data_IF_817114644006
#
_entry.id   IF_817114644006
#
_cell.length_a   1.000
_cell.length_b   1.000
_cell.length_c   1.000
_cell.angle_alpha   90.00
_cell.angle_beta   90.00
_cell.angle_gamma   90.00
#
_symmetry.space_group_name_H-M   'P 1'
#
loop_
_entity.id
_entity.type
_entity.pdbx_description
1 polymer ?
#
# COMPACT_ATOMS: atom_id res chain seq x y z
N UNK A 1 -8.51 -8.50 3.85
CA UNK A 1 -9.73 -8.90 3.91
C UNK A 1 -9.89 -10.47 2.53
N UNK A 2 -9.60 -10.08 1.50
CA UNK A 2 -9.24 -10.80 0.23
C UNK A 2 -8.01 -12.39 0.29
N UNK A 3 -6.95 -11.49 0.20
CA UNK A 3 -5.92 -12.14 1.04
C UNK A 3 -5.60 -11.88 2.29
N UNK A 4 -5.70 -12.88 3.17
CA UNK A 4 -5.69 -12.97 4.67
C UNK A 4 -4.07 -12.64 5.13
N UNK A 5 -2.93 -12.80 4.47
CA UNK A 5 -1.55 -13.16 4.69
C UNK A 5 -1.06 -11.58 3.78
N UNK A 6 -1.84 -10.97 3.43
CA UNK A 6 -1.39 -9.55 3.10
C UNK A 6 -1.97 -8.31 4.06
N UNK A 7 -1.21 -7.56 4.50
CA UNK A 7 -0.93 -6.51 5.37
C UNK A 7 -0.45 -4.81 5.06
N UNK A 8 -1.55 -3.76 4.79
CA UNK A 8 -1.24 -2.76 4.88
C UNK A 8 -0.79 -2.12 6.06
N UNK A 9 0.48 -1.45 6.31
CA UNK A 9 0.98 -0.19 6.68
C UNK A 9 0.81 1.43 6.38
N UNK A 10 0.05 1.99 7.04
CA UNK A 10 0.59 3.80 6.93
C UNK A 10 0.87 4.12 7.87
N UNK A 11 2.20 4.75 8.09
CA UNK A 11 2.59 5.76 9.09
C UNK A 11 3.61 6.73 8.78
N UNK A 12 3.61 8.27 8.93
CA UNK A 12 4.34 8.84 8.50
C UNK A 12 3.71 9.63 6.83
N UNK A 13 4.95 9.28 5.75
CA UNK A 13 4.72 9.80 4.72
C UNK A 13 4.87 8.66 3.61
N UNK A 14 4.41 7.35 3.87
CA UNK A 14 4.31 6.47 3.46
C UNK A 14 3.65 5.03 3.95
N UNK A 15 2.93 4.62 2.91
CA UNK A 15 2.59 3.36 2.99
C UNK A 15 3.19 2.28 2.86
N UNK A 16 3.17 0.77 3.62
CA UNK A 16 3.96 -0.41 3.39
C UNK A 16 2.59 -1.53 3.45
N UNK A 17 3.15 -2.54 2.09
CA UNK A 17 2.46 -3.72 1.95
C UNK A 17 3.34 -4.87 1.90
N UNK A 18 2.91 -5.91 3.41
CA UNK A 18 3.83 -6.65 3.49
C UNK A 18 2.51 -8.05 3.40
N UNK A 19 3.49 -9.21 3.60
CA UNK A 19 3.12 -11.02 2.98
C UNK A 19 3.36 -11.42 4.57
N UNK A 20 2.87 -12.13 4.77
CA UNK A 20 2.97 -13.56 5.85
C UNK A 20 4.16 -14.48 5.00
N UNK A 21 5.09 -14.79 6.22
CA UNK A 21 6.23 -15.34 5.58
C UNK A 21 7.44 -14.86 4.95
N UNK A 22 7.25 -13.05 4.21
CA UNK A 22 8.13 -12.69 3.88
C UNK A 22 9.35 -12.29 5.08
N UNK A 23 9.62 -11.90 5.00
CA UNK A 23 11.18 -11.54 6.38
C UNK A 23 11.83 -10.58 5.70
N UNK A 24 12.47 -10.43 4.44
CA UNK A 24 13.06 -9.22 4.21
C UNK A 24 12.80 -7.99 3.83
N UNK A 25 11.60 -7.85 4.35
CA UNK A 25 11.21 -6.28 3.77
C UNK A 25 9.63 -6.67 3.33
N UNK A 26 9.00 -4.92 3.17
CA UNK A 26 7.45 -5.02 2.88
C UNK A 26 7.72 -5.43 1.52
N UNK A 27 6.59 -5.98 0.46
CA UNK A 27 6.96 -6.26 -0.70
C UNK A 27 6.52 -5.21 -1.79
N UNK A 28 5.77 -3.94 -1.16
CA UNK A 28 5.58 -2.90 -1.91
C UNK A 28 5.50 -1.79 -0.55
N UNK A 29 5.98 -0.73 -1.69
CA UNK A 29 6.33 0.68 -0.74
C UNK A 29 6.13 1.45 -1.75
N UNK A 30 5.23 2.73 -1.11
CA UNK A 30 5.31 3.79 -1.52
C UNK A 30 6.47 5.10 -1.59
N UNK A 31 6.29 5.94 -2.40
CA UNK A 31 7.38 7.19 -2.29
C UNK A 31 6.82 7.79 -1.14
N UNK A 32 7.39 8.98 -0.32
CA UNK A 32 7.10 9.90 0.51
C UNK A 32 5.78 10.47 -0.06
N UNK A 33 4.89 11.08 0.75
CA UNK A 33 4.00 11.89 0.57
C UNK A 33 4.19 13.07 0.89
N UNK A 34 3.42 14.07 0.24
CA UNK A 34 4.06 15.56 0.62
C UNK A 34 3.11 15.74 2.21
N UNK A 35 2.39 15.05 2.52
CA UNK A 35 1.30 15.20 3.80
C UNK A 35 1.25 13.98 4.30
N UNK A 36 1.21 13.45 5.89
CA UNK A 36 1.10 12.44 6.24
C UNK A 36 0.10 11.54 5.97
N UNK A 37 0.29 10.35 5.84
CA UNK A 37 -0.80 9.12 5.89
C UNK A 37 -1.21 9.13 7.94
N UNK A 38 -2.58 8.88 7.75
CA UNK A 38 -3.00 8.81 9.38
C UNK A 38 -3.97 7.60 9.27
N UNK A 39 -4.65 7.45 8.60
CA UNK A 39 -5.33 6.45 8.08
C UNK A 39 -5.39 5.61 7.49
N UNK A 40 -5.51 4.37 7.08
CA UNK A 40 -5.97 3.14 5.89
C UNK A 40 -6.99 2.15 6.20
N UNK A 41 -7.42 1.81 5.13
CA UNK A 41 -8.43 0.41 5.21
C UNK A 41 -8.28 -0.10 3.55
N UNK A 42 -8.45 -1.40 3.32
CA UNK A 42 -8.55 -1.98 2.39
C UNK A 42 -10.22 -2.16 2.45
N UNK A 43 -10.52 -1.87 0.97
CA UNK A 43 -12.17 -2.20 0.15
C UNK A 43 -12.35 -3.24 0.75
N UNK A 44 -14.11 -3.53 0.85
CA UNK A 44 -14.33 -4.77 1.12
C UNK A 44 -15.05 -5.59 0.17
N UNK A 45 -14.87 -4.64 -1.14
CA UNK A 45 -15.32 -5.57 -2.31
C UNK A 45 -14.69 -5.93 -3.16
N UNK A 46 -13.23 -4.50 -3.56
CA UNK A 46 -12.43 -4.67 -4.60
C UNK A 46 -11.03 -5.40 -4.34
N UNK A 47 -10.44 -6.20 -4.27
CA UNK A 47 -8.83 -6.99 -3.67
C UNK A 47 -7.60 -6.00 -4.03
N UNK A 48 -7.47 -5.41 -4.36
CA UNK A 48 -6.31 -4.61 -5.38
C UNK A 48 -6.70 -3.66 -4.51
N UNK A 49 -7.91 -2.88 -4.22
CA UNK A 49 -8.70 -1.93 -3.76
C UNK A 49 -8.34 -1.10 -2.63
N UNK A 50 -7.88 0.23 -1.89
CA UNK A 50 -7.87 0.17 -0.52
C UNK A 50 -7.55 2.01 -0.35
N UNK A 51 -8.05 2.38 0.80
CA UNK A 51 -8.08 4.09 1.04
C UNK A 51 -6.72 4.46 2.37
N UNK A 52 -6.62 5.34 1.86
CA UNK A 52 -5.67 6.48 2.49
C UNK A 52 -6.03 7.27 3.24
N UNK A 53 -6.71 7.90 4.31
CA UNK A 53 -6.34 9.16 5.23
C UNK A 53 -5.41 10.17 5.52
N UNK A 54 -5.27 11.46 4.98
CA UNK A 54 -4.40 12.50 5.00
C UNK A 54 -4.97 13.32 6.80
N UNK A 55 -3.09 14.03 7.19
CA UNK A 55 -3.47 14.86 7.83
C UNK A 55 -3.91 16.34 7.19
N UNK A 56 -4.52 16.82 5.62
CA UNK A 56 -4.62 17.37 5.22
C UNK A 56 -6.17 17.31 4.86
N UNK A 57 -6.74 16.27 5.43
CA UNK A 57 -8.15 15.71 4.77
C UNK A 57 -8.72 15.55 3.64
N UNK A 58 -7.19 15.15 2.92
CA UNK A 58 -7.70 14.47 2.17
C UNK A 58 -7.69 12.85 1.82
N UNK A 59 -8.44 12.24 1.40
CA UNK A 59 -8.57 10.53 0.75
C UNK A 59 -7.82 9.93 -0.45
N UNK A 60 -6.77 9.57 -0.39
CA UNK A 60 -6.52 9.24 -1.47
C UNK A 60 -7.18 7.10 -1.45
N UNK A 61 -7.29 7.22 -2.99
CA UNK A 61 -8.02 6.16 -3.59
C UNK A 61 -6.50 5.43 -4.51
N UNK A 62 -5.97 3.93 -3.72
CA UNK A 62 -5.09 3.13 -4.76
C UNK A 62 -5.94 1.97 -4.90
N UNK A 63 -5.39 1.75 -6.17
CA UNK A 63 -5.58 0.60 -6.92
C UNK A 63 -4.88 0.14 -7.66
N UNK A 64 -4.46 -1.06 -7.35
CA UNK A 64 -2.60 -1.83 -6.92
C UNK A 64 -2.79 -2.38 -8.58
N UNK A 65 -3.84 -2.51 -9.65
CA UNK A 65 -3.98 -3.32 -11.04
C UNK A 65 -3.98 -2.08 -11.78
N UNK A 66 -4.29 -0.56 -11.30
CA UNK A 66 -4.13 0.51 -12.37
C UNK A 66 -2.49 0.98 -12.07
N UNK A 67 -2.45 1.79 -10.95
CA UNK A 67 -1.01 2.10 -10.98
C UNK A 67 -0.68 1.72 -9.60
N UNK A 68 0.62 1.52 -9.37
CA UNK A 68 1.27 1.70 -8.14
C UNK A 68 2.18 2.80 -7.38
N UNK A 69 2.70 3.51 -8.01
CA UNK A 69 3.77 4.80 -7.97
C UNK A 69 2.70 5.91 -7.47
N UNK A 70 1.44 6.22 -7.70
CA UNK A 70 0.39 7.36 -7.58
C UNK A 70 -1.12 6.85 -7.30
N UNK A 71 -1.91 7.60 -6.20
CA UNK A 71 -3.52 7.14 -5.91
C UNK A 71 -3.82 7.72 -7.46
N UNK A 72 -5.20 6.35 -7.48
CA UNK A 72 -5.47 6.52 -8.66
C UNK A 72 -6.67 7.75 -8.37
N UNK A 73 -7.25 8.23 -7.41
CA UNK A 73 -7.85 9.35 -7.11
C UNK A 73 -7.72 9.98 -5.85
N UNK A 74 -7.80 11.27 -5.80
CA UNK A 74 -7.41 11.64 -4.01
C UNK A 74 -8.76 12.46 -4.45
N UNK A 75 -9.19 12.83 -3.24
CA UNK A 75 -10.54 13.20 -2.89
C UNK A 75 -10.56 13.99 -1.64
N UNK A 76 -10.47 15.79 -1.78
CA UNK A 76 -10.27 16.63 -0.22
C UNK A 76 -12.32 16.13 0.39
N UNK A 77 -11.54 15.34 1.53
CA UNK A 77 -13.03 15.09 2.39
C UNK A 77 -13.56 16.67 3.55
N UNK A 78 -12.63 16.86 4.12
CA UNK A 78 -12.59 17.67 5.25
C UNK A 78 -11.26 18.70 5.26
N UNK A 79 -11.16 19.97 6.23
CA UNK A 79 -9.99 20.81 6.21
C UNK A 79 -9.08 20.28 7.31
N UNK A 80 -10.04 18.99 8.27
CA UNK A 80 -9.08 18.91 9.26
C UNK A 80 -8.54 17.10 8.97
N UNK A 81 -7.42 16.67 9.72
CA UNK A 81 -6.59 15.34 9.40
C UNK A 81 -7.97 14.12 9.34
N UNK A 82 -7.79 13.06 8.95
CA UNK A 82 -8.18 11.88 8.63
C UNK A 82 -7.85 10.63 9.61
N UNK A 83 -8.66 11.00 11.38
CA UNK A 83 -8.39 9.90 11.88
C UNK A 83 -8.75 8.72 12.01
N UNK A 84 -9.87 8.55 10.98
CA UNK A 84 -10.21 6.89 10.74
C UNK A 84 -10.87 6.53 9.52
N UNK A 85 -10.77 5.62 9.05
CA UNK A 85 -11.43 4.93 7.57
C UNK A 85 -12.35 4.38 7.83
N UNK A 86 -13.47 3.98 7.72
CA UNK A 86 -14.16 2.32 7.94
C UNK A 86 -15.64 2.12 6.37
N UNK A 87 -14.83 1.37 5.31
CA UNK A 87 -15.58 1.13 4.45
C UNK A 87 -16.73 -0.10 5.02
N UNK A 88 -18.35 -0.05 4.71
CA UNK A 88 -19.43 -0.90 4.89
C UNK A 88 -19.88 -1.20 3.70
N UNK A 89 -20.71 -2.62 3.67
CA UNK A 89 -21.38 -2.54 2.83
C UNK A 89 -23.15 -3.01 3.32
N UNK A 90 -24.00 -2.37 2.85
CA UNK A 90 -25.41 -2.25 2.85
C UNK A 90 -25.94 -3.00 2.21
N UNK A 91 -25.65 -2.97 0.93
CA UNK A 91 -26.25 -4.30 0.09
C UNK A 91 -25.60 -4.40 -1.68
N UNK A 92 -25.87 -4.81 -2.40
CA UNK A 92 -24.72 -5.49 -3.66
C UNK A 92 -24.55 -3.81 -4.11
N UNK A 93 -25.49 -3.35 -4.19
CA UNK A 93 -25.58 -1.53 -4.97
C UNK A 93 -24.76 -0.54 -4.23
N UNK A 94 -25.11 -0.39 -2.88
CA UNK A 94 -24.90 0.32 -2.16
C UNK A 94 -23.59 0.08 -0.79
N UNK A 95 -22.16 0.83 -1.23
CA UNK A 95 -21.10 0.42 -0.64
C UNK A 95 -20.96 1.62 0.20
N UNK A 96 -20.48 1.97 1.33
CA UNK A 96 -20.31 3.42 1.95
C UNK A 96 -18.83 3.73 2.58
N UNK A 97 -18.84 4.49 2.75
CA UNK A 97 -16.93 4.88 3.34
C UNK A 97 -17.32 5.93 4.64
N UNK A 98 -17.06 5.33 5.55
CA UNK A 98 -17.31 6.39 6.86
C UNK A 98 -15.93 6.78 7.12
N UNK A 99 -15.71 8.01 7.24
CA UNK A 99 -14.63 8.89 7.38
C UNK A 99 -14.85 10.14 8.58
N UNK A 100 -13.59 9.76 9.92
CA UNK A 100 -13.96 10.66 11.36
C UNK A 100 -12.57 11.72 10.91
N UNK A 101 -12.79 12.52 11.24
CA UNK A 101 -11.82 13.90 11.36
C UNK A 101 -11.32 14.11 12.57
N UNK A 102 -10.50 15.02 13.13
CA UNK A 102 -9.99 15.31 14.34
C UNK A 102 -10.33 15.94 14.95
N UNK A 103 -11.41 17.21 14.09
CA UNK A 103 -12.52 18.09 14.32
C UNK A 103 -13.79 17.29 15.46
N UNK A 104 -13.49 16.34 15.32
CA UNK A 104 -14.58 15.36 15.67
C UNK A 104 -15.77 15.25 14.94
N UNK A 105 -15.78 15.13 13.04
CA UNK A 105 -16.82 15.13 12.48
C UNK A 105 -16.86 13.66 11.73
N UNK A 106 -17.76 13.13 11.35
CA UNK A 106 -18.25 11.70 10.83
C UNK A 106 -18.64 12.20 9.67
N UNK A 107 -18.16 12.12 8.71
CA UNK A 107 -18.46 11.84 7.40
C UNK A 107 -19.08 10.52 6.47
N UNK A 108 -20.08 10.91 5.85
CA UNK A 108 -20.39 9.09 5.26
C UNK A 108 -20.53 9.52 4.10
N UNK A 109 -20.02 8.65 3.43
CA UNK A 109 -19.78 8.76 1.54
C UNK A 109 -20.61 7.63 0.87
N UNK A 110 -20.82 7.65 -0.01
CA UNK A 110 -21.37 6.21 -0.83
C UNK A 110 -20.21 6.11 -1.82
N UNK A 111 -19.78 5.05 -1.90
CA UNK A 111 -18.49 4.90 -2.87
C UNK A 111 -19.23 4.18 -4.23
N UNK A 112 -18.74 5.39 -5.17
CA UNK A 112 -19.14 4.91 -6.85
C UNK A 112 -19.26 3.40 -7.17
N UNK A 113 -20.22 3.14 -7.92
CA UNK A 113 -20.02 1.99 -8.25
C UNK A 113 -18.25 1.35 -8.87
N UNK A 114 -17.87 2.12 -9.95
CA UNK A 114 -16.82 2.02 -10.46
C UNK A 114 -15.59 1.26 -9.39
N UNK A 115 -15.23 1.97 -8.02
CA UNK A 115 -14.59 1.74 -7.11
C UNK A 115 -14.94 0.29 -5.89
N UNK A 116 -16.50 -0.07 -6.46
CA UNK A 116 -16.94 -1.30 -5.38
C UNK A 116 -17.26 -2.07 -6.25
N UNK A 117 -17.32 -2.26 -7.76
CA UNK A 117 -17.64 -2.96 -8.91
C UNK A 117 -16.06 -4.01 -8.72
N UNK A 118 -15.87 -5.12 -8.32
CA UNK A 118 -14.93 -6.20 -9.04
C UNK A 118 -14.86 -6.17 -10.67
N UNK A 119 -13.68 -5.75 -10.77
CA UNK A 119 -13.48 -6.97 -12.67
C UNK A 119 -13.37 -8.23 -12.39
N UNK A 120 -13.39 -8.69 -13.30
CA UNK A 120 -13.52 -10.20 -14.02
C UNK A 120 -11.92 -10.24 -13.58
N UNK A 121 -11.72 -11.62 -12.95
CA UNK A 121 -10.54 -11.79 -12.22
C UNK A 121 -9.38 -11.17 -11.49
N UNK A 122 -9.66 -10.35 -10.99
CA UNK A 122 -9.23 -9.26 -10.38
C UNK A 122 -8.66 -9.79 -9.35
N UNK A 123 -8.95 -11.11 -8.48
CA UNK A 123 -8.36 -11.85 -7.08
C UNK A 123 -7.15 -12.40 -7.81
N UNK A 124 -7.49 -13.20 -9.12
CA UNK A 124 -6.38 -13.62 -9.40
C UNK A 124 -5.18 -12.86 -10.06
N UNK A 125 -5.45 -11.96 -10.69
CA UNK A 125 -4.63 -10.58 -10.92
C UNK A 125 -3.58 -9.83 -9.46
N UNK A 126 -4.64 -10.04 -8.56
CA UNK A 126 -4.00 -9.45 -7.72
C UNK A 126 -3.09 -10.19 -6.76
N UNK A 127 -3.24 -11.29 -7.00
CA UNK A 127 -2.39 -12.56 -6.57
C UNK A 127 -1.18 -12.85 -7.26
N UNK A 128 -1.31 -12.66 -8.65
CA UNK A 128 -0.47 -12.78 -9.19
C UNK A 128 0.80 -11.35 -9.24
N UNK A 129 0.01 -10.30 -8.83
CA UNK A 129 0.83 -9.21 -8.15
C UNK A 129 1.68 -9.36 -7.29
N UNK A 130 0.89 -9.90 -6.38
CA UNK A 130 1.66 -9.93 -4.93
C UNK A 130 2.91 -10.87 -5.14
N UNK A 131 2.83 -12.12 -6.09
CA UNK A 131 4.10 -12.56 -6.34
C UNK A 131 4.59 -12.63 -7.15
N UNK A 132 4.79 -11.17 -7.67
CA UNK A 132 5.53 -11.04 -8.48
C UNK A 132 6.39 -9.91 -7.65
N UNK A 133 6.09 -9.08 -7.10
CA UNK A 133 6.38 -8.06 -5.75
C UNK A 133 7.37 -9.14 -5.10
N UNK A 134 7.15 -10.22 -4.58
CA UNK A 134 8.11 -11.10 -4.02
C UNK A 134 9.15 -11.19 -4.09
N UNK A 135 9.23 -12.05 -5.91
CA UNK A 135 10.38 -12.29 -6.66
C UNK A 135 10.93 -11.20 -6.77
N UNK A 136 10.49 -9.91 -6.60
CA UNK A 136 11.46 -9.12 -7.07
C UNK A 136 11.98 -8.10 -5.76
N UNK A 137 11.29 -8.55 -4.85
CA UNK A 137 12.12 -8.48 -3.17
C UNK A 137 13.75 -9.57 -2.94
N UNK A 138 13.03 -10.75 -3.64
CA UNK A 138 13.92 -12.15 -3.03
C UNK A 138 15.28 -11.59 -4.56
N UNK A 139 14.96 -11.64 -5.47
CA UNK A 139 15.97 -10.69 -6.49
C UNK A 139 17.27 -9.57 -5.53
N UNK A 140 16.41 -8.50 -5.36
CA UNK A 140 16.99 -7.67 -4.77
C UNK A 140 17.92 -8.20 -3.69
N UNK A 141 17.18 -8.70 -2.64
CA UNK A 141 18.11 -9.18 -1.89
C UNK A 141 19.42 -9.87 -2.15
N UNK A 142 19.14 -10.95 -3.73
CA UNK A 142 20.29 -11.93 -3.67
C UNK A 142 21.34 -10.58 -4.55
N UNK A 143 20.94 -10.06 -5.13
CA UNK A 143 21.92 -8.92 -5.99
C UNK A 143 22.80 -8.22 -4.95
N UNK A 144 21.69 -8.09 -3.97
CA UNK A 144 22.57 -6.77 -2.93
C UNK A 144 23.34 -7.60 -1.89
N UNK A 145 23.40 -9.09 -1.52
CA UNK A 145 24.54 -10.10 -1.06
C UNK A 145 25.52 -10.03 -2.16
N UNK A 146 25.46 -10.53 -3.05
CA UNK A 146 26.08 -10.94 -4.25
C UNK A 146 27.19 -9.35 -4.51
N UNK A 147 27.16 -8.16 -4.30
CA UNK A 147 27.81 -7.26 -4.69
C UNK A 147 28.27 -6.73 -2.58
N UNK A 148 27.66 -7.13 -2.02
CA UNK A 148 28.69 -7.25 -0.72
C UNK A 148 29.58 -7.61 -0.16
N UNK A 149 29.91 -9.27 -1.59
CA UNK A 149 30.74 -10.36 -1.37
C UNK A 149 31.56 -9.72 -2.46
N UNK A 150 31.12 -9.06 -3.58
CA UNK A 150 32.12 -8.82 -4.31
C UNK A 150 33.26 -7.32 -3.62
N UNK A 151 32.53 -6.69 -3.16
CA UNK A 151 33.23 -5.55 -2.51
C UNK A 151 34.60 -5.80 -1.22
N UNK A 152 34.02 -7.04 -0.35
CA UNK A 152 34.84 -7.86 0.22
C UNK A 152 35.95 -8.23 0.03
N UNK A 153 35.24 -9.07 -1.36
CA UNK A 153 36.93 -9.47 -2.08
C UNK A 153 38.00 -9.22 -3.00
N UNK A 154 37.57 -7.43 -3.05
CA UNK A 154 38.04 -6.37 -3.72
C UNK A 154 38.69 -5.91 -2.58
N UNK A 155 38.71 -5.13 -1.46
CA UNK A 155 39.35 -5.24 -0.21
C UNK A 155 40.09 -5.74 0.22
N UNK A 156 39.93 -7.30 0.53
CA UNK A 156 40.89 -8.12 0.60
C UNK A 156 42.08 -8.50 -0.43
N UNK A 157 41.54 -8.13 -1.88
CA UNK A 157 42.49 -7.96 -2.36
C UNK A 157 43.87 -6.76 -2.69
N UNK A 158 42.95 -6.18 -2.13
CA UNK A 158 43.78 -4.27 -2.16
C UNK A 158 44.87 -4.39 -0.74
N UNK A 159 44.22 -5.27 0.18
CA UNK A 159 45.08 -5.32 1.48
C UNK A 159 46.40 -6.06 1.53
N UNK A 160 46.16 -7.80 0.43
CA UNK A 160 46.93 -8.13 0.45
C UNK A 160 48.35 -7.88 -0.57
N UNK A 161 48.24 -6.35 -1.72
CA UNK A 161 48.97 -5.78 -2.31
C UNK A 161 49.55 -4.88 -1.43
N UNK A 162 49.10 -4.17 -0.13
CA UNK A 162 50.08 -3.44 0.28
C UNK A 162 50.96 -4.04 1.24
N UNK A 163 50.72 -5.36 1.39
CA UNK A 163 51.85 -5.89 2.15
C UNK A 163 52.84 -6.53 0.97
#
# INVERSE_FOLDING_TARGET
PFLQDIVLSVGGWNFAIWKEGVTSGPILQSCCSEKRYTAAHWSLSRSGVFFIGKEDGNVEIWDLLEKTHEPSQTQNISAAAITYIKPWIVSAKQHFLALADDSGTLHVLEIPWTLHHPSANEITGIQHFFEREVKHLEYYEQRKAFRASEKRSLELKELSKKK
#
